data_IF_382836379889
#
_entry.id   IF_382836379889
#
_cell.length_a   1.000
_cell.length_b   1.000
_cell.length_c   1.000
_cell.angle_alpha   90.00
_cell.angle_beta   90.00
_cell.angle_gamma   90.00
#
_symmetry.space_group_name_H-M   'P 1'
#
loop_
_entity.id
_entity.type
_entity.pdbx_description
1 polymer ?
#
# COMPACT_ATOMS: atom_id res chain seq x y z
N UNK A 1 12.32 41.76 -1.20
CA UNK A 1 11.94 40.41 -0.92
C UNK A 1 13.28 39.50 -1.49
N UNK A 2 13.61 38.05 -0.65
CA UNK A 2 14.12 37.42 -1.64
C UNK A 2 13.08 36.57 -2.02
N UNK A 3 12.54 35.98 -3.35
CA UNK A 3 11.84 35.19 -3.91
C UNK A 3 11.99 33.34 -4.39
N UNK A 4 13.20 33.39 -3.56
CA UNK A 4 13.53 32.00 -3.83
C UNK A 4 13.36 31.29 -2.70
N UNK A 5 12.74 30.15 -3.57
CA UNK A 5 11.78 29.02 -3.03
C UNK A 5 11.93 27.68 -3.35
N UNK A 6 11.94 26.59 -2.35
CA UNK A 6 12.11 25.48 -2.75
C UNK A 6 11.03 24.37 -2.74
N UNK A 7 11.11 23.55 -3.75
CA UNK A 7 9.62 23.23 -4.53
C UNK A 7 9.58 21.89 -3.75
N UNK A 8 8.51 21.98 -3.36
CA UNK A 8 8.00 20.52 -2.55
C UNK A 8 8.28 19.34 -3.70
N UNK A 9 9.13 18.33 -2.76
CA UNK A 9 9.02 16.93 -3.62
C UNK A 9 8.67 15.85 -2.75
N UNK A 10 8.39 14.50 -4.24
CA UNK A 10 7.95 12.93 -3.43
C UNK A 10 9.17 12.64 -3.26
N UNK A 11 9.17 11.61 -2.13
CA UNK A 11 10.45 10.98 -1.97
C UNK A 11 11.08 10.05 -2.87
N UNK A 12 12.50 10.06 -3.57
CA UNK A 12 12.88 9.74 -4.91
C UNK A 12 14.35 8.91 -4.07
N UNK A 13 14.89 8.89 -3.50
CA UNK A 13 15.99 8.34 -2.07
C UNK A 13 17.38 9.25 -2.39
N UNK A 14 17.08 10.76 -2.80
CA UNK A 14 18.19 11.60 -2.81
C UNK A 14 17.97 12.74 -2.10
N UNK A 15 18.91 13.22 -1.62
CA UNK A 15 18.68 14.86 -0.87
C UNK A 15 18.80 16.44 -1.99
N UNK A 16 18.79 16.13 -3.03
CA UNK A 16 18.49 16.87 -4.01
C UNK A 16 17.31 17.83 -3.92
N UNK A 17 17.72 19.36 -4.32
CA UNK A 17 16.16 20.28 -3.57
C UNK A 17 16.66 21.06 -5.15
N UNK A 18 15.40 21.53 -6.19
CA UNK A 18 15.11 22.37 -7.03
C UNK A 18 14.58 23.62 -6.43
N UNK A 19 15.53 24.66 -6.54
CA UNK A 19 15.46 26.25 -5.81
C UNK A 19 14.85 27.03 -7.50
N UNK A 20 13.82 27.34 -7.10
CA UNK A 20 12.70 29.23 -7.58
C UNK A 20 13.12 30.29 -7.64
N UNK A 21 12.93 31.16 -8.29
CA UNK A 21 12.64 32.46 -8.14
C UNK A 21 14.20 33.15 -7.07
N UNK A 22 15.06 32.56 -7.36
CA UNK A 22 16.44 33.38 -6.80
C UNK A 22 17.16 34.27 -8.43
N UNK A 23 17.23 35.35 -8.11
CA UNK A 23 17.68 36.67 -8.49
C UNK A 23 18.54 37.51 -7.92
N UNK A 24 19.55 38.03 -8.83
CA UNK A 24 19.84 39.57 -8.29
C UNK A 24 19.06 40.73 -7.69
N UNK A 25 18.86 40.84 -6.54
CA UNK A 25 18.04 42.05 -6.51
C UNK A 25 19.02 43.52 -6.18
N UNK A 26 18.29 44.53 -6.58
CA UNK A 26 19.04 46.01 -6.63
C UNK A 26 20.10 46.07 -7.16
N UNK A 27 19.46 47.75 -8.14
CA UNK A 27 20.56 48.17 -8.96
C UNK A 27 21.16 49.30 -8.54
N UNK A 28 22.27 49.98 -8.93
CA UNK A 28 22.64 51.25 -8.64
C UNK A 28 22.89 51.72 -9.79
N UNK A 29 23.91 53.10 -9.83
CA UNK A 29 24.08 53.82 -10.58
C UNK A 29 25.30 54.69 -10.03
N UNK A 30 25.87 54.47 -8.82
CA UNK A 30 27.04 54.50 -8.13
C UNK A 30 27.37 53.48 -7.50
N UNK A 31 28.29 53.63 -6.74
CA UNK A 31 29.42 52.95 -5.78
C UNK A 31 29.04 52.75 -3.97
N UNK A 32 28.36 53.75 -3.74
CA UNK A 32 27.75 53.96 -2.37
C UNK A 32 26.65 53.38 -1.68
N UNK A 33 26.01 52.93 -2.00
CA UNK A 33 24.34 52.21 -1.65
C UNK A 33 24.08 50.60 -1.70
N UNK A 34 25.13 49.98 -2.06
CA UNK A 34 25.09 48.01 -1.45
C UNK A 34 24.68 47.08 -2.27
N UNK A 35 24.12 48.42 -3.72
CA UNK A 35 23.89 47.33 -4.51
C UNK A 35 24.70 47.19 -6.13
N UNK A 36 24.30 46.24 -7.41
CA UNK A 36 25.07 46.12 -8.23
C UNK A 36 24.91 47.36 -9.45
N UNK A 37 25.95 47.88 -10.47
CA UNK A 37 25.74 48.65 -11.13
C UNK A 37 25.17 48.25 -11.90
N UNK A 38 23.95 48.76 -12.90
CA UNK A 38 22.87 48.64 -13.90
C UNK A 38 23.43 48.16 -15.20
N UNK A 39 24.75 49.06 -15.65
CA UNK A 39 25.54 48.82 -16.85
C UNK A 39 26.64 47.71 -16.91
N UNK A 40 26.92 47.48 -15.75
CA UNK A 40 27.47 46.10 -15.76
C UNK A 40 27.06 44.70 -15.27
N UNK A 41 27.83 43.67 -16.57
CA UNK A 41 26.89 42.52 -16.08
C UNK A 41 27.74 41.48 -15.23
N UNK A 42 26.63 41.22 -14.36
CA UNK A 42 26.63 39.78 -13.57
C UNK A 42 25.46 39.18 -12.99
N UNK A 43 25.65 37.78 -13.04
CA UNK A 43 24.59 36.91 -13.02
C UNK A 43 24.64 36.27 -11.77
N UNK A 44 24.03 35.29 -12.01
CA UNK A 44 23.62 34.46 -10.69
C UNK A 44 23.83 33.25 -10.85
N UNK A 45 24.85 32.42 -10.32
CA UNK A 45 25.13 30.88 -10.97
C UNK A 45 24.75 29.97 -9.65
N UNK A 46 24.39 28.63 -10.15
CA UNK A 46 23.73 28.08 -8.49
C UNK A 46 22.27 28.34 -8.10
N UNK A 47 22.01 28.99 -8.26
CA UNK A 47 20.50 29.63 -8.17
C UNK A 47 19.20 28.55 -8.38
N UNK A 48 19.60 27.46 -9.02
CA UNK A 48 18.47 26.65 -9.18
C UNK A 48 18.47 25.50 -9.01
N UNK A 49 19.33 25.23 -7.54
CA UNK A 49 19.52 23.97 -6.82
C UNK A 49 20.22 24.21 -5.70
N UNK A 50 19.68 23.13 -4.70
CA UNK A 50 20.38 23.26 -3.25
C UNK A 50 20.21 21.38 -3.04
N UNK A 51 20.69 21.30 -1.98
CA UNK A 51 20.64 19.89 -0.92
C UNK A 51 20.19 19.85 0.22
N UNK A 52 18.99 19.09 0.85
CA UNK A 52 18.10 19.34 1.92
C UNK A 52 19.10 18.43 3.20
N UNK A 53 19.10 18.91 4.09
CA UNK A 53 19.77 18.09 5.24
C UNK A 53 19.69 16.66 5.24
N UNK A 54 18.84 16.28 4.70
CA UNK A 54 19.44 14.75 4.40
C UNK A 54 17.84 14.23 3.29
N UNK A 55 18.01 12.84 3.41
CA UNK A 55 17.06 12.51 1.97
C UNK A 55 15.62 12.33 2.39
N UNK A 56 15.31 12.14 3.90
CA UNK A 56 14.30 11.67 4.42
C UNK A 56 12.91 12.50 4.46
N UNK A 57 12.19 12.22 4.37
CA UNK A 57 10.50 12.31 4.78
C UNK A 57 10.35 13.68 5.63
N UNK A 58 10.21 14.95 5.79
CA UNK A 58 9.93 15.76 6.23
C UNK A 58 9.78 17.13 5.92
N UNK A 59 8.45 18.00 6.60
CA UNK A 59 8.30 19.89 6.31
C UNK A 59 9.75 20.33 7.15
N UNK A 60 9.77 21.84 6.48
CA UNK A 60 10.05 23.04 6.92
C UNK A 60 11.96 22.21 7.08
N UNK A 61 12.66 21.14 6.23
CA UNK A 61 13.91 21.22 6.11
C UNK A 61 14.48 21.49 5.66
N UNK A 62 16.02 21.87 6.09
CA UNK A 62 17.05 23.54 5.62
C UNK A 62 17.49 22.27 4.17
N UNK A 63 17.63 23.29 3.57
CA UNK A 63 18.39 23.50 2.18
C UNK A 63 19.43 24.31 2.00
N UNK A 64 20.46 24.06 1.99
CA UNK A 64 22.38 24.39 1.55
C UNK A 64 21.92 24.56 -0.21
N UNK A 65 22.29 25.57 -0.20
CA UNK A 65 22.48 26.66 -1.52
C UNK A 65 23.94 26.74 -1.90
N UNK A 66 24.76 26.58 -2.68
CA UNK A 66 26.08 26.97 -3.42
C UNK A 66 25.90 28.08 -4.40
N UNK A 67 25.32 29.86 -4.60
CA UNK A 67 25.47 30.12 -5.00
C UNK A 67 26.37 31.20 -5.27
N UNK A 68 26.91 31.62 -6.38
CA UNK A 68 28.07 32.24 -6.87
C UNK A 68 27.57 33.49 -8.15
N UNK A 69 28.73 34.16 -8.42
CA UNK A 69 28.58 35.29 -9.36
C UNK A 69 29.29 34.90 -10.29
N UNK A 70 28.94 35.46 -11.79
CA UNK A 70 29.49 35.43 -12.67
C UNK A 70 28.78 36.46 -13.65
N UNK A 71 29.47 36.69 -14.83
CA UNK A 71 29.38 37.76 -15.55
C UNK A 71 30.65 38.14 -16.10
N UNK A 72 31.00 39.10 -16.86
CA UNK A 72 31.87 39.97 -16.65
C UNK A 72 32.88 41.02 -15.91
N UNK A 73 31.60 41.44 -15.24
CA UNK A 73 32.04 42.18 -13.98
C UNK A 73 31.77 41.56 -12.78
N UNK A 74 31.64 40.69 -12.58
CA UNK A 74 31.24 39.45 -10.97
C UNK A 74 32.32 39.77 -10.13
N UNK A 75 33.81 39.90 -10.76
CA UNK A 75 35.19 40.10 -9.67
C UNK A 75 34.78 41.64 -8.81
N UNK A 76 33.93 42.50 -9.32
CA UNK A 76 33.70 43.49 -8.70
C UNK A 76 32.78 43.55 -7.39
N UNK A 77 32.48 42.44 -6.83
CA UNK A 77 30.88 42.03 -6.13
C UNK A 77 31.51 41.27 -5.61
N UNK A 78 31.03 41.58 -4.22
CA UNK A 78 30.99 40.15 -3.15
C UNK A 78 29.06 39.60 -2.74
N UNK A 79 28.90 38.36 -2.86
CA UNK A 79 28.06 37.74 -2.59
C UNK A 79 27.94 37.89 -0.45
N UNK A 80 27.09 38.75 -0.15
CA UNK A 80 27.51 38.85 0.96
C UNK A 80 26.45 37.70 1.88
N UNK A 81 25.31 37.92 1.47
CA UNK A 81 24.27 37.07 2.13
C UNK A 81 23.66 35.63 1.23
N UNK A 82 23.45 34.50 1.32
CA UNK A 82 22.43 33.51 0.95
C UNK A 82 21.38 33.58 1.46
N UNK A 83 20.06 33.24 1.47
CA UNK A 83 18.76 33.63 1.74
C UNK A 83 18.80 32.20 2.67
N UNK A 84 18.64 31.99 3.60
CA UNK A 84 18.14 30.38 4.13
C UNK A 84 16.84 29.78 3.09
N UNK A 85 17.21 28.63 2.82
CA UNK A 85 15.54 27.79 2.26
C UNK A 85 15.40 26.94 3.39
N UNK A 86 13.75 26.74 3.16
CA UNK A 86 13.44 25.34 3.84
C UNK A 86 12.47 24.73 3.01
N UNK A 87 12.15 23.71 2.34
CA UNK A 87 11.20 22.79 2.05
C UNK A 87 10.98 21.41 2.76
N UNK A 88 10.01 20.53 1.66
CA UNK A 88 9.46 19.81 2.16
C UNK A 88 9.21 18.79 1.26
N UNK A 89 10.37 17.10 1.91
CA UNK A 89 9.83 15.87 1.01
C UNK A 89 8.65 14.90 1.92
N UNK A 90 7.63 15.20 0.79
CA UNK A 90 6.52 14.38 0.62
C UNK A 90 7.13 12.62 0.97
N UNK A 91 6.33 11.83 1.70
CA UNK A 91 6.27 10.55 1.77
C UNK A 91 5.98 9.98 -0.09
N UNK A 92 6.45 8.93 -0.36
CA UNK A 92 6.48 8.07 -1.89
C UNK A 92 5.63 7.11 -1.30
N UNK A 93 4.05 7.26 -1.85
CA UNK A 93 3.23 6.11 -2.25
C UNK A 93 3.76 4.58 -2.11
N UNK A 94 3.10 3.43 -1.74
CA UNK A 94 3.77 2.05 -1.89
C UNK A 94 2.08 1.26 -1.99
N UNK A 95 1.97 0.65 -2.91
CA UNK A 95 0.77 -0.23 -3.23
C UNK A 95 1.53 -1.91 -3.16
N UNK A 96 0.04 -2.11 -2.12
CA UNK A 96 0.48 -3.66 -1.98
C UNK A 96 -0.13 -4.42 -3.79
N UNK A 97 0.08 -5.56 -3.97
CA UNK A 97 -0.13 -6.37 -4.81
C UNK A 97 -0.01 -8.06 -4.67
N UNK A 98 -0.39 -8.91 -5.94
CA UNK A 98 -0.72 -10.28 -5.90
C UNK A 98 -1.26 -10.91 -4.20
N UNK A 99 -1.38 -9.91 -3.14
CA UNK A 99 -2.34 -10.15 -2.02
C UNK A 99 -3.71 -11.32 -2.71
N UNK A 100 -3.51 -12.64 -1.88
CA UNK A 100 -5.01 -13.30 -2.10
C UNK A 100 -5.26 -14.30 -0.72
N UNK A 101 -6.38 -14.58 -0.83
CA UNK A 101 -6.96 -15.26 0.39
C UNK A 101 -7.19 -16.71 0.19
N UNK A 102 -6.73 -17.55 1.36
CA UNK A 102 -6.80 -19.23 0.86
C UNK A 102 -8.11 -19.62 1.44
N UNK A 103 -8.80 -20.00 0.39
CA UNK A 103 -10.04 -20.90 0.77
C UNK A 103 -10.22 -21.59 1.98
N UNK A 104 -11.07 -21.77 2.42
CA UNK A 104 -11.22 -22.20 4.05
C UNK A 104 -12.49 -23.20 4.35
N UNK A 105 -12.26 -23.88 4.85
CA UNK A 105 -13.91 -24.70 5.58
C UNK A 105 -14.33 -24.25 6.84
N UNK A 106 -15.40 -23.91 6.96
CA UNK A 106 -15.95 -23.71 7.76
C UNK A 106 -15.50 -24.09 9.36
N UNK A 107 -14.87 -22.76 10.00
CA UNK A 107 -14.06 -23.68 11.32
C UNK A 107 -14.94 -22.64 12.61
N UNK A 108 -15.94 -22.13 12.55
CA UNK A 108 -16.77 -20.88 13.28
C UNK A 108 -16.21 -19.93 13.62
N UNK A 109 -14.71 -19.56 12.82
CA UNK A 109 -14.68 -18.10 13.02
C UNK A 109 -13.98 -17.54 11.81
N UNK A 110 -13.94 -16.32 11.71
CA UNK A 110 -13.83 -14.93 11.13
C UNK A 110 -12.16 -14.86 10.86
N UNK A 111 -11.27 -15.74 10.83
CA UNK A 111 -9.77 -15.39 10.51
C UNK A 111 -9.54 -16.15 9.01
N UNK A 112 -8.68 -15.32 8.49
CA UNK A 112 -8.04 -15.42 7.16
C UNK A 112 -6.88 -15.11 7.12
N UNK A 113 -6.67 -16.34 6.13
CA UNK A 113 -5.19 -16.36 5.41
C UNK A 113 -4.87 -15.75 4.42
N UNK A 114 -4.24 -14.81 4.25
CA UNK A 114 -3.01 -14.14 3.03
C UNK A 114 -2.40 -14.75 2.76
N UNK A 115 -1.80 -14.58 1.25
CA UNK A 115 -0.78 -15.03 0.74
C UNK A 115 -0.20 -13.91 -0.39
N UNK A 116 0.97 -14.31 -0.62
CA UNK A 116 1.17 -13.41 -1.76
C UNK A 116 1.64 -12.12 -1.78
N UNK A 117 0.96 -11.50 -0.77
CA UNK A 117 1.23 -10.10 -0.71
C UNK A 117 2.51 -9.73 -0.36
N UNK A 118 2.63 -8.61 -1.66
CA UNK A 118 3.96 -8.11 -1.66
C UNK A 118 3.69 -6.54 -2.36
N UNK A 119 5.01 -5.84 -2.02
CA UNK A 119 5.05 -4.53 -2.08
C UNK A 119 5.63 -3.96 -3.73
N UNK A 120 4.61 -3.52 -4.18
CA UNK A 120 5.44 -2.56 -5.20
C UNK A 120 5.31 -0.68 -5.24
N UNK A 121 6.69 -0.30 -5.83
CA UNK A 121 6.83 0.56 -6.24
C UNK A 121 6.95 1.00 -7.69
N UNK A 122 7.29 1.71 -8.35
CA UNK A 122 7.24 2.22 -9.90
C UNK A 122 8.79 1.42 -10.38
N UNK A 123 9.27 0.39 -9.46
CA UNK A 123 10.05 -0.10 -10.02
C UNK A 123 9.48 -1.70 -10.29
N UNK A 124 10.11 -2.38 -11.00
CA UNK A 124 9.39 -3.88 -12.02
C UNK A 124 9.05 -5.16 -10.85
N UNK A 125 9.59 -4.95 -9.84
CA UNK A 125 9.11 -6.37 -8.59
C UNK A 125 9.64 -5.60 -7.49
N UNK A 126 9.35 -6.71 -6.43
CA UNK A 126 10.11 -6.93 -5.07
C UNK A 126 9.16 -7.64 -4.31
N UNK A 127 9.90 -8.85 -4.01
CA UNK A 127 10.01 -9.59 -2.90
C UNK A 127 11.19 -9.64 -2.18
N UNK A 128 12.10 -9.06 -1.82
CA UNK A 128 13.09 -8.37 -1.08
C UNK A 128 13.43 -7.28 -0.21
N UNK A 129 11.95 -6.46 -0.18
CA UNK A 129 12.11 -5.57 0.72
C UNK A 129 13.04 -4.28 0.37
N UNK A 130 13.02 -3.89 -0.79
CA UNK A 130 14.16 -2.77 -1.76
C UNK A 130 13.61 -1.94 -2.56
N UNK A 131 13.40 -0.59 -1.75
CA UNK A 131 12.45 0.46 -3.00
C UNK A 131 13.53 1.13 -3.07
N UNK A 132 14.03 2.04 -4.23
CA UNK A 132 14.73 2.89 -4.67
C UNK A 132 16.39 2.52 -3.86
N UNK A 133 17.21 2.14 -4.82
CA UNK A 133 18.73 2.57 -4.74
C UNK A 133 18.74 0.99 -3.77
N UNK A 134 19.19 0.88 -2.60
CA UNK A 134 19.73 -0.25 -1.77
C UNK A 134 19.03 0.12 -0.10
N UNK A 135 17.96 0.87 -0.23
CA UNK A 135 16.65 0.66 1.03
C UNK A 135 16.15 -0.29 1.57
N UNK A 136 15.64 -0.15 3.28
CA UNK A 136 15.15 -1.87 3.41
C UNK A 136 13.56 -0.90 3.85
N UNK A 137 12.39 -1.26 3.49
CA UNK A 137 11.18 -1.79 3.42
C UNK A 137 10.38 -3.12 3.29
N UNK A 138 9.63 -3.24 4.21
CA UNK A 138 9.41 -4.78 4.76
C UNK A 138 7.94 -4.59 4.95
N UNK A 139 7.16 -5.27 4.58
CA UNK A 139 5.52 -5.39 4.53
C UNK A 139 4.66 -6.01 5.73
N UNK A 140 4.89 -5.77 6.81
CA UNK A 140 4.42 -6.27 8.13
C UNK A 140 2.71 -6.61 7.40
N UNK A 141 2.42 -8.04 8.42
CA UNK A 141 0.90 -8.12 8.67
C UNK A 141 0.34 -8.61 7.50
N UNK A 142 1.14 -9.25 6.66
CA UNK A 142 0.87 -9.50 5.20
C UNK A 142 0.43 -11.02 5.17
N UNK A 143 0.18 -11.64 6.15
CA UNK A 143 -0.16 -13.09 6.53
C UNK A 143 -1.56 -13.49 6.75
N UNK A 144 -2.13 -12.22 7.44
CA UNK A 144 -2.99 -12.40 8.13
C UNK A 144 -4.26 -11.13 7.71
N UNK A 145 -5.79 -11.75 7.56
CA UNK A 145 -6.78 -11.06 7.64
C UNK A 145 -7.94 -11.05 7.71
N UNK A 146 -9.05 -10.26 7.98
CA UNK A 146 -10.49 -11.13 8.59
C UNK A 146 -11.71 -11.11 7.61
N UNK A 147 -12.24 -11.78 7.22
CA UNK A 147 -13.52 -11.73 6.97
C UNK A 147 -14.68 -11.48 7.37
N UNK A 148 -15.62 -10.81 6.53
CA UNK A 148 -16.47 -9.99 7.00
C UNK A 148 -17.50 -10.76 7.89
N UNK A 149 -17.62 -11.73 7.53
CA UNK A 149 -18.47 -12.48 8.19
C UNK A 149 -17.57 -14.30 8.28
N UNK A 150 -18.43 -14.60 9.68
CA UNK A 150 -17.48 -16.09 9.83
C UNK A 150 -18.78 -17.09 9.01
N UNK A 151 -19.47 -17.07 8.55
CA UNK A 151 -20.62 -18.07 7.44
C UNK A 151 -19.96 -18.03 6.31
N UNK A 152 -20.75 -19.18 5.48
CA UNK A 152 -20.36 -19.79 4.16
C UNK A 152 -20.49 -18.58 2.93
N UNK A 153 -19.56 -18.86 2.41
CA UNK A 153 -19.83 -18.32 0.78
C UNK A 153 -18.78 -17.19 0.34
N UNK A 154 -18.51 -16.30 -0.26
CA UNK A 154 -17.87 -15.46 -0.94
C UNK A 154 -17.70 -14.32 0.26
N UNK A 155 -16.46 -13.98 0.50
CA UNK A 155 -16.89 -12.91 1.74
C UNK A 155 -15.47 -11.91 1.35
N UNK A 156 -15.69 -10.33 1.81
CA UNK A 156 -14.92 -9.44 1.84
C UNK A 156 -13.87 -9.44 2.74
N UNK A 157 -12.92 -9.53 2.59
CA UNK A 157 -11.28 -9.65 3.65
C UNK A 157 -11.38 -8.08 3.83
N UNK A 158 -10.91 -8.02 4.99
CA UNK A 158 -10.19 -6.88 5.43
C UNK A 158 -8.75 -6.81 6.35
N UNK A 159 -7.65 -6.38 5.49
CA UNK A 159 -6.17 -6.43 6.27
C UNK A 159 -5.79 -5.41 6.82
N UNK A 160 -4.45 -5.32 7.88
CA UNK A 160 -4.10 -4.32 8.34
C UNK A 160 -2.40 -4.06 8.41
N UNK A 161 -2.57 -4.42 6.77
CA UNK A 161 -0.43 -4.51 6.48
C UNK A 161 -0.16 -3.33 7.05
N UNK A 162 1.03 -3.35 7.04
CA UNK A 162 2.06 -1.91 7.84
C UNK A 162 3.35 -1.74 7.00
N UNK A 163 3.67 -1.05 6.90
CA UNK A 163 5.30 -0.55 6.58
C UNK A 163 5.98 -0.74 7.80
N UNK A 164 7.52 -1.78 7.70
CA UNK A 164 8.40 -1.80 8.08
C UNK A 164 9.82 -1.62 7.71
N UNK A 165 10.93 -1.66 8.45
CA UNK A 165 11.86 -1.44 7.69
C UNK A 165 12.71 -0.10 7.75
N UNK A 166 14.37 0.22 7.78
CA UNK A 166 15.15 1.44 8.25
C UNK A 166 14.29 2.33 7.45
N UNK A 167 14.31 2.51 6.14
CA UNK A 167 13.79 3.28 5.15
C UNK A 167 12.25 3.68 5.30
N UNK A 168 11.30 2.44 6.07
CA UNK A 168 9.59 2.99 6.00
C UNK A 168 9.44 4.32 5.86
N UNK A 169 10.01 5.12 6.99
CA UNK A 169 9.11 6.34 7.30
C UNK A 169 9.15 7.34 5.97
N UNK A 170 9.82 6.76 5.10
CA UNK A 170 10.28 7.74 4.12
C UNK A 170 8.63 7.45 2.67
N UNK A 171 7.67 6.20 3.21
CA UNK A 171 6.89 5.78 2.41
C UNK A 171 5.92 5.54 2.95
N UNK A 172 4.48 5.54 2.23
CA UNK A 172 3.05 5.63 2.48
C UNK A 172 2.65 4.13 2.11
N UNK A 173 1.79 3.36 2.81
CA UNK A 173 0.63 2.16 2.45
C UNK A 173 -0.74 2.96 2.18
N UNK A 174 -1.08 3.61 1.09
CA UNK A 174 -2.06 4.95 0.76
C UNK A 174 -3.32 3.93 0.59
N UNK A 175 -3.05 2.67 -0.46
CA UNK A 175 -4.03 1.48 -0.94
C UNK A 175 -3.65 0.47 -0.85
N UNK A 176 -4.87 -0.65 0.23
CA UNK A 176 -4.64 -2.30 -0.08
C UNK A 176 -5.13 -2.80 -1.39
N UNK A 177 -5.24 -4.10 -1.64
CA UNK A 177 -5.83 -4.41 -2.44
C UNK A 177 -7.33 -4.87 -1.50
N UNK A 178 -8.40 -4.64 -2.60
CA UNK A 178 -9.53 -5.10 -1.73
C UNK A 178 -9.91 -6.78 -2.10
N UNK A 179 -9.86 -7.46 -0.56
CA UNK A 179 -9.46 -8.98 -0.51
C UNK A 179 -11.30 -9.61 -0.98
N UNK A 180 -10.95 -10.63 -1.39
CA UNK A 180 -12.00 -11.67 -1.06
C UNK A 180 -11.74 -12.93 -1.10
N UNK A 181 -12.29 -13.86 -0.12
CA UNK A 181 -11.91 -15.24 -0.09
C UNK A 181 -13.56 -16.16 0.17
N UNK A 182 -13.26 -17.44 -0.05
CA UNK A 182 -14.22 -18.38 0.24
C UNK A 182 -14.37 -19.15 1.84
N UNK A 183 -15.45 -19.15 2.49
CA UNK A 183 -15.69 -20.42 3.31
C UNK A 183 -16.75 -21.38 2.41
N UNK A 184 -16.20 -22.61 2.51
CA UNK A 184 -16.96 -23.51 2.10
C UNK A 184 -17.28 -24.25 3.43
N UNK A 185 -19.11 -24.83 2.93
CA UNK A 185 -19.46 -25.73 4.22
C UNK A 185 -18.39 -26.80 4.98
N UNK A 186 -19.24 -27.26 6.16
CA UNK A 186 -18.28 -28.32 6.76
C UNK A 186 -19.10 -29.02 6.57
N UNK A 187 -18.49 -30.34 5.90
CA UNK A 187 -19.59 -31.50 6.00
C UNK A 187 -20.11 -32.12 7.33
N UNK A 188 -21.12 -32.90 7.31
CA UNK A 188 -22.03 -33.26 8.22
C UNK A 188 -22.02 -34.53 7.68
N UNK A 189 -22.07 -35.89 8.78
CA UNK A 189 -22.40 -37.16 7.94
C UNK A 189 -23.32 -37.98 8.99
N UNK A 190 -24.40 -38.65 8.72
CA UNK A 190 -25.47 -38.93 9.79
C UNK A 190 -24.89 -40.30 9.61
N UNK A 191 -24.99 -40.56 11.24
CA UNK A 191 -24.20 -42.36 11.42
C UNK A 191 -25.79 -43.40 11.33
N UNK A 192 -26.31 -44.17 10.92
CA UNK A 192 -27.12 -44.86 10.92
C UNK A 192 -26.63 -46.58 11.04
N UNK A 193 -25.62 -46.86 11.87
CA UNK A 193 -24.61 -47.91 11.82
C UNK A 193 -25.93 -48.56 13.00
N UNK A 194 -26.18 -47.85 13.66
CA UNK A 194 -27.16 -48.22 15.03
C UNK A 194 -28.60 -48.69 14.77
N UNK A 195 -29.00 -48.50 13.62
CA UNK A 195 -30.74 -48.94 13.35
C UNK A 195 -30.54 -49.90 12.93
N UNK A 196 -31.54 -50.61 13.86
CA UNK A 196 -32.33 -52.28 12.81
C UNK A 196 -33.59 -51.74 13.43
N UNK A 197 -34.10 -52.44 11.42
CA UNK A 197 -35.21 -52.21 11.44
C UNK A 197 -36.08 -53.44 11.63
N UNK A 198 -36.80 -53.66 13.05
CA UNK A 198 -37.55 -54.47 12.96
C UNK A 198 -39.26 -54.81 12.26
N UNK A 199 -39.52 -55.52 11.13
CA UNK A 199 -40.77 -55.04 11.04
C UNK A 199 -40.82 -56.77 11.27
N UNK A 200 -41.91 -56.43 12.28
CA UNK A 200 -43.15 -57.72 12.57
C UNK A 200 -43.94 -57.71 11.69
N UNK A 201 -44.17 -58.43 10.42
CA UNK A 201 -45.31 -58.94 9.64
C UNK A 201 -45.45 -59.64 10.82
N UNK A 202 -46.64 -59.15 11.06
CA UNK A 202 -48.04 -60.08 12.16
C UNK A 202 -48.72 -61.20 10.42
N UNK A 203 -47.87 -62.42 10.71
CA UNK A 203 -48.43 -63.38 9.50
C UNK A 203 -50.56 -63.43 9.81
N UNK A 204 -50.74 -62.79 8.32
CA UNK A 204 -52.29 -63.18 8.04
C UNK A 204 -52.55 -65.03 8.81
N UNK A 205 -53.14 -65.20 9.65
CA UNK A 205 -53.91 -66.77 9.87
C UNK A 205 -54.27 -66.99 9.15
N UNK A 206 -54.00 -68.47 8.50
CA UNK A 206 -54.65 -69.36 7.70
C UNK A 206 -56.39 -69.18 7.82
N UNK A 207 -56.60 -68.44 6.22
CA UNK A 207 -57.66 -68.74 5.79
C UNK A 207 -58.55 -69.90 5.67
N UNK A 208 -59.38 -70.42 6.58
CA UNK A 208 -59.85 -71.83 6.46
C UNK A 208 -61.01 -71.27 5.30
N UNK A 209 -60.58 -71.88 3.99
CA UNK A 209 -61.97 -72.07 3.31
C UNK A 209 -62.41 -72.84 3.16
N UNK A 210 -63.61 -73.23 3.39
CA UNK A 210 -64.95 -74.05 4.13
C UNK A 210 -65.21 -74.10 1.99
N UNK A 211 -64.99 -75.17 1.78
CA UNK A 211 -65.35 -75.76 0.46
C UNK A 211 -66.59 -76.44 0.98
N UNK A 212 -67.49 -75.46 -0.05
CA UNK A 212 -68.87 -76.25 -0.36
C UNK A 212 -69.14 -77.00 -1.64
N UNK A 213 -69.18 -78.04 -1.74
CA UNK A 213 -69.29 -78.48 -2.99
C UNK A 213 -70.46 -78.84 -3.15
N UNK A 214 -70.97 -78.37 -4.54
CA UNK A 214 -72.52 -77.72 -4.80
C UNK A 214 -73.13 -79.04 -5.52
N UNK A 215 -73.97 -79.99 -5.08
CA UNK A 215 -74.52 -81.20 -6.22
C UNK A 215 -74.88 -80.71 -7.23
N UNK A 216 -74.63 -81.59 -8.16
CA UNK A 216 -75.66 -81.06 -10.00
C UNK A 216 -76.87 -81.67 -9.63
N UNK A 217 -78.35 -81.19 -9.70
CA UNK A 217 -79.11 -82.19 -10.29
C UNK A 217 -78.94 -83.09 -11.41
N UNK A 218 -78.62 -84.36 -11.95
CA UNK A 218 -79.15 -84.84 -13.05
C UNK A 218 -80.65 -84.37 -13.70
N UNK A 219 -80.58 -85.03 -15.37
CA UNK A 219 -82.30 -84.03 -16.18
C UNK A 219 -83.06 -84.51 -16.41
#
# INVERSE_FOLDING_TARGET
MFSAAVTTKVYDGTDSAVVTGAVLVGNSTADNDGKYISTEVVTLSGGSSGTFADKNVGTGKTVTTVMTLGGADAGNYTLLNQPTLAGTITAKDLNVFSAAVTTKVYDGTDSAVVTGAVLMGNSTSDTDGKYIGNEVVTLGNNTAGKFASKNVGNRAVSTTMTLGGADAVNYTLSTQPALTGVITAKDLTVDVSGVTISKVYKARGPRTTASTTPSTPSP
#
